data_IF_138346106003
#
_entry.id   IF_138346106003
#
_cell.length_a   1.000
_cell.length_b   1.000
_cell.length_c   1.000
_cell.angle_alpha   90.00
_cell.angle_beta   90.00
_cell.angle_gamma   90.00
#
_symmetry.space_group_name_H-M   'P 1'
#
loop_
_entity.id
_entity.type
_entity.pdbx_description
1 polymer ?
#
# COMPACT_ATOMS: atom_id res chain seq x y z
N UNK A 1 -17.18 -23.32 -6.54
CA UNK A 1 -16.13 -22.65 -7.09
C UNK A 1 -15.62 -21.67 -6.23
N UNK A 2 -14.48 -21.30 -6.72
CA UNK A 2 -13.36 -20.59 -5.83
C UNK A 2 -13.99 -19.45 -4.62
N UNK A 3 -13.71 -18.78 -4.00
CA UNK A 3 -13.71 -17.17 -3.13
C UNK A 3 -13.01 -16.69 -3.66
N UNK A 4 -13.68 -15.64 -4.29
CA UNK A 4 -13.09 -14.82 -4.90
C UNK A 4 -12.00 -13.76 -3.98
N UNK A 5 -10.81 -13.64 -4.07
CA UNK A 5 -10.19 -12.76 -2.98
C UNK A 5 -10.05 -11.75 -2.94
N UNK A 6 -9.71 -10.90 -1.50
CA UNK A 6 -9.67 -9.14 -2.30
C UNK A 6 -8.97 -8.86 -3.09
N UNK A 7 -7.57 -9.63 -3.30
CA UNK A 7 -6.78 -9.70 -4.69
C UNK A 7 -7.69 -9.48 -5.89
N UNK A 8 -8.30 -10.56 -5.99
CA UNK A 8 -9.45 -10.20 -7.48
C UNK A 8 -10.08 -9.46 -7.88
N UNK A 9 -10.97 -9.21 -6.68
CA UNK A 9 -12.17 -8.00 -6.75
C UNK A 9 -11.35 -6.45 -6.74
N UNK A 10 -10.04 -6.37 -5.95
CA UNK A 10 -9.13 -4.88 -6.17
C UNK A 10 -8.71 -4.80 -7.88
N UNK A 11 -8.19 -6.09 -8.62
CA UNK A 11 -7.62 -6.30 -9.92
C UNK A 11 -9.20 -6.12 -10.98
N UNK A 12 -9.90 -6.79 -10.63
CA UNK A 12 -11.43 -6.22 -11.29
C UNK A 12 -12.15 -5.14 -11.13
N UNK A 13 -11.90 -3.97 -9.70
CA UNK A 13 -12.30 -2.93 -9.91
C UNK A 13 -11.15 -2.16 -10.58
N UNK A 14 -10.08 -2.02 -10.35
CA UNK A 14 -8.47 -1.68 -11.08
C UNK A 14 -9.11 -1.50 -13.06
N UNK A 15 -9.47 -2.70 -13.32
CA UNK A 15 -10.05 -3.17 -14.75
C UNK A 15 -11.04 -2.04 -15.26
N UNK A 16 -12.33 -2.03 -14.32
CA UNK A 16 -13.64 -1.82 -14.50
C UNK A 16 -13.51 0.16 -14.87
N UNK A 17 -12.63 0.32 -13.85
CA UNK A 17 -12.38 1.37 -14.01
C UNK A 17 -10.76 2.26 -14.92
N UNK A 18 -10.56 1.18 -15.77
CA UNK A 18 -9.66 1.62 -17.03
C UNK A 18 -8.10 1.79 -16.90
N UNK A 19 -7.73 1.51 -14.98
CA UNK A 19 -6.35 1.87 -14.22
C UNK A 19 -5.59 0.71 -14.89
N UNK A 20 -4.25 1.07 -15.37
CA UNK A 20 -3.42 0.40 -15.78
C UNK A 20 -2.70 0.19 -14.24
N UNK A 21 -2.06 -1.07 -13.89
CA UNK A 21 -1.61 -2.15 -12.70
C UNK A 21 -0.58 -2.81 -13.44
N UNK A 22 0.10 -3.00 -12.21
CA UNK A 22 0.48 -4.05 -12.14
C UNK A 22 0.89 -4.96 -10.78
N UNK A 23 0.93 -6.51 -10.41
CA UNK A 23 1.10 -7.28 -9.17
C UNK A 23 2.76 -6.80 -8.88
N UNK A 24 2.75 -6.58 -7.74
CA UNK A 24 4.43 -7.05 -7.17
C UNK A 24 4.56 -7.82 -6.24
N UNK A 25 3.56 -7.96 -5.94
CA UNK A 25 3.43 -9.39 -5.09
C UNK A 25 4.01 -10.79 -5.37
N UNK A 26 4.80 -11.44 -5.18
CA UNK A 26 5.22 -12.89 -5.36
C UNK A 26 5.80 -13.43 -4.92
N UNK A 27 5.17 -15.06 -4.85
CA UNK A 27 5.90 -15.56 -3.59
C UNK A 27 7.29 -16.62 -4.16
N UNK A 28 8.18 -16.99 -3.36
CA UNK A 28 9.07 -17.30 -3.57
C UNK A 28 9.53 -18.56 -3.05
N UNK A 29 9.84 -19.18 -3.63
CA UNK A 29 9.36 -21.30 -3.20
C UNK A 29 10.91 -21.48 -2.52
N UNK A 30 11.79 -20.99 -2.79
CA UNK A 30 13.17 -20.78 -1.63
C UNK A 30 12.81 -20.67 -0.45
N UNK A 31 12.53 -19.12 -0.12
CA UNK A 31 12.57 -19.10 1.12
C UNK A 31 11.03 -19.53 1.67
N UNK A 32 10.19 -19.52 1.07
CA UNK A 32 8.66 -20.30 1.29
C UNK A 32 7.71 -18.86 1.61
N UNK A 33 7.89 -17.55 1.52
CA UNK A 33 7.64 -16.66 1.54
C UNK A 33 6.98 -15.57 0.40
N UNK A 34 6.10 -14.87 0.91
CA UNK A 34 5.07 -13.90 0.23
C UNK A 34 6.35 -12.55 0.23
N UNK A 35 6.65 -11.93 -1.04
CA UNK A 35 7.38 -10.45 -0.43
C UNK A 35 6.92 -9.41 -1.87
N UNK A 36 6.19 -8.63 -1.36
CA UNK A 36 5.47 -7.23 -1.60
C UNK A 36 6.65 -6.53 -1.62
N UNK A 37 6.33 -5.43 -2.67
CA UNK A 37 7.10 -4.14 -2.67
C UNK A 37 7.06 -3.22 -1.32
N UNK A 38 8.34 -2.72 -0.86
CA UNK A 38 9.01 -2.40 0.47
C UNK A 38 7.99 -2.74 1.93
N UNK A 39 7.34 -4.07 1.49
CA UNK A 39 6.63 -4.67 2.74
C UNK A 39 5.79 -4.27 2.84
N UNK A 40 4.64 -3.17 1.94
CA UNK A 40 3.71 -2.57 1.68
C UNK A 40 2.82 -2.24 1.45
N UNK A 41 2.97 -2.38 -0.28
CA UNK A 41 2.67 -2.69 -1.47
C UNK A 41 2.60 -4.08 -2.57
N UNK A 42 1.10 -4.29 -2.25
CA UNK A 42 0.84 -5.69 -3.73
C UNK A 42 0.71 -5.62 -4.88
N UNK A 43 0.54 -4.05 -5.06
CA UNK A 43 -0.33 -3.86 -6.71
C UNK A 43 0.52 -2.63 -6.76
N UNK A 44 1.16 -2.09 -7.81
CA UNK A 44 1.59 -0.52 -8.62
C UNK A 44 0.42 0.07 -9.88
N UNK A 45 -0.19 0.97 -9.77
CA UNK A 45 -1.08 1.08 -10.53
C UNK A 45 -0.46 3.02 -10.87
N UNK A 46 -0.87 2.92 -12.29
CA UNK A 46 -1.07 4.32 -12.91
C UNK A 46 -2.38 5.10 -13.15
N UNK A 47 -2.73 6.22 -12.63
CA UNK A 47 -3.76 6.94 -12.36
C UNK A 47 -3.55 8.36 -12.34
N UNK A 48 -4.57 9.42 -12.92
CA UNK A 48 -4.79 10.69 -12.54
C UNK A 48 -3.08 11.13 -12.80
N UNK A 49 -1.96 10.66 -13.87
CA UNK A 49 -0.61 11.50 -13.64
C UNK A 49 -0.09 11.24 -12.44
N UNK A 50 -0.21 10.12 -11.24
CA UNK A 50 0.24 9.78 -9.96
C UNK A 50 0.63 8.19 -10.11
N UNK A 51 1.67 7.85 -9.66
CA UNK A 51 2.04 6.43 -9.45
C UNK A 51 1.38 6.32 -8.18
N UNK A 52 0.55 4.90 -7.65
CA UNK A 52 -0.17 4.32 -6.87
C UNK A 52 0.41 3.47 -6.47
N UNK A 53 0.89 3.01 -5.03
CA UNK A 53 0.91 2.10 -4.35
C UNK A 53 -0.31 1.49 -3.45
N UNK A 54 -0.37 0.44 -3.82
CA UNK A 54 -2.06 0.18 -3.24
C UNK A 54 -1.32 -1.68 -2.61
N UNK A 55 -1.97 -1.26 -1.28
CA UNK A 55 -1.97 -2.60 -0.06
C UNK A 55 -3.61 -3.13 -0.22
N UNK A 56 -3.61 -4.49 -0.78
CA UNK A 56 -4.82 -4.76 -0.64
C UNK A 56 -5.06 -5.45 0.85
N UNK A 57 -6.02 -5.39 1.33
CA UNK A 57 -6.64 -5.86 2.81
C UNK A 57 -8.17 -6.42 2.27
N UNK A 58 -8.23 -7.88 3.31
CA UNK A 58 -10.24 -7.90 3.54
C UNK A 58 -10.88 -6.76 4.12
N UNK A 59 -11.43 -7.29 4.81
CA UNK A 59 -12.49 -6.27 6.16
C UNK A 59 -11.43 -5.97 7.46
N UNK A 60 -10.49 -6.62 7.52
CA UNK A 60 -9.52 -6.30 8.57
C UNK A 60 -9.04 -5.04 8.40
N UNK A 61 -8.86 -4.14 8.64
CA UNK A 61 -8.07 -2.90 8.33
C UNK A 61 -6.72 -2.35 8.97
N UNK A 62 -7.22 -2.98 10.65
CA UNK A 62 -6.15 -2.32 11.45
C UNK A 62 -4.80 -2.95 11.31
N UNK A 63 -4.16 -4.26 11.01
CA UNK A 63 -3.18 -4.68 11.29
C UNK A 63 -2.21 -4.13 9.56
N UNK A 64 -3.18 -3.84 8.82
CA UNK A 64 -2.59 -3.12 7.66
C UNK A 64 -2.15 -1.93 7.51
N UNK A 65 -3.16 -0.91 8.70
CA UNK A 65 -3.08 0.37 9.20
C UNK A 65 -1.63 -0.07 9.93
N UNK A 66 -1.36 -0.54 10.66
CA UNK A 66 -0.07 -0.80 11.58
C UNK A 66 0.77 -1.10 10.99
N UNK A 67 1.16 -1.72 9.93
CA UNK A 67 1.85 -2.01 8.98
C UNK A 67 2.33 -0.88 8.24
N UNK A 68 1.30 -0.26 7.39
CA UNK A 68 2.01 0.77 6.36
C UNK A 68 2.32 2.17 7.46
N UNK A 69 1.88 2.49 8.52
CA UNK A 69 2.68 3.59 9.40
C UNK A 69 3.48 3.30 9.97
N UNK A 70 3.72 1.86 10.36
CA UNK A 70 5.47 1.47 11.01
C UNK A 70 6.63 1.10 9.70
N UNK A 71 6.49 1.48 8.30
CA UNK A 71 6.96 1.28 7.17
C UNK A 71 8.18 2.27 7.16
N UNK A 72 9.61 2.31 7.48
CA UNK A 72 10.54 3.42 7.08
C UNK A 72 9.98 3.70 5.77
N UNK A 73 9.07 3.05 4.31
CA UNK A 73 9.25 3.67 3.10
C UNK A 73 7.47 4.28 2.78
N UNK A 74 6.69 3.97 3.76
CA UNK A 74 5.39 4.52 3.28
C UNK A 74 5.32 5.99 3.20
N UNK A 75 6.11 7.54 3.96
CA UNK A 75 6.09 8.31 4.28
C UNK A 75 6.86 8.39 2.83
N UNK A 76 7.94 8.24 2.34
CA UNK A 76 8.87 8.37 0.72
C UNK A 76 7.69 8.14 0.07
N UNK A 77 7.45 7.15 -0.07
CA UNK A 77 6.49 6.76 -1.39
C UNK A 77 5.28 7.76 -1.45
N UNK A 78 4.62 8.20 0.01
CA UNK A 78 3.56 9.13 -0.28
C UNK A 78 3.86 10.63 -0.71
N UNK A 79 5.45 11.03 -0.30
CA UNK A 79 5.70 11.90 -0.78
C UNK A 79 6.07 12.00 -2.68
N UNK A 80 6.33 10.47 -3.37
CA UNK A 80 6.62 10.93 -4.36
C UNK A 80 5.25 10.36 -5.26
N UNK A 81 4.06 9.61 -4.67
CA UNK A 81 3.01 9.22 -5.62
C UNK A 81 1.76 9.14 -4.74
N UNK A 82 1.00 8.28 -4.65
CA UNK A 82 0.04 8.10 -3.49
C UNK A 82 0.46 6.63 -3.53
N UNK A 83 -0.66 6.45 -1.68
CA UNK A 83 -0.13 5.41 -1.54
C UNK A 83 -1.56 4.84 -0.52
N UNK A 84 -2.59 4.11 -0.90
CA UNK A 84 -3.81 3.77 -1.20
C UNK A 84 -3.76 1.65 -0.51
N UNK A 85 -4.51 2.37 0.89
CA UNK A 85 -5.23 0.68 1.43
C UNK A 85 -6.46 0.78 0.52
N UNK A 86 -6.63 -0.01 0.20
CA UNK A 86 -8.09 -1.52 -0.56
C UNK A 86 -8.62 -2.27 -0.26
N UNK A 87 -9.82 -2.01 0.54
CA UNK A 87 -10.55 -3.31 0.93
C UNK A 87 -11.76 -3.58 0.80
N UNK A 88 -12.65 -4.64 1.49
CA UNK A 88 -13.73 -4.61 0.48
C UNK A 88 -14.97 -5.48 1.41
N UNK A 89 -16.12 -4.62 1.25
CA UNK A 89 -17.46 -4.55 2.49
C UNK A 89 -18.33 -5.67 1.52
N UNK A 90 -18.93 -6.50 2.22
CA UNK A 90 -19.87 -7.23 2.16
C UNK A 90 -21.25 -6.08 2.11
N UNK A 91 -22.34 -6.67 1.51
CA UNK A 91 -23.47 -5.80 1.51
C UNK A 91 -24.26 -6.72 1.35
N UNK A 92 -25.87 -6.09 1.37
CA UNK A 92 -26.73 -7.48 0.82
C UNK A 92 -27.04 -7.35 -0.61
N UNK A 93 -26.21 -6.38 -1.46
CA UNK A 93 -26.32 -5.93 -2.98
C UNK A 93 -24.94 -5.99 -3.53
N UNK A 94 -24.06 -7.09 -2.86
CA UNK A 94 -22.85 -7.27 -2.96
C UNK A 94 -21.73 -6.33 -2.64
N UNK A 95 -20.46 -6.40 -3.27
CA UNK A 95 -19.72 -5.92 -2.65
C UNK A 95 -19.59 -4.57 -2.62
N UNK A 96 -19.05 -3.85 -2.13
CA UNK A 96 -18.37 -2.28 -1.89
C UNK A 96 -16.90 -2.23 -1.41
N UNK A 97 -16.09 -1.52 -2.85
CA UNK A 97 -14.98 -1.29 -2.41
C UNK A 97 -14.86 -0.53 -1.54
N UNK A 98 -13.90 -0.57 -0.60
CA UNK A 98 -13.17 0.78 0.41
C UNK A 98 -12.13 1.16 0.32
N UNK A 99 -11.85 2.70 0.04
CA UNK A 99 -10.34 3.14 -0.16
C UNK A 99 -10.08 4.24 1.35
N UNK A 100 -9.02 4.36 1.29
CA UNK A 100 -8.21 4.68 2.22
C UNK A 100 -6.57 5.55 1.85
N UNK A 101 -6.50 6.54 1.68
CA UNK A 101 -5.35 7.18 0.94
C UNK A 101 -4.42 8.22 1.99
N UNK A 102 -3.47 7.49 2.14
CA UNK A 102 -2.01 8.00 3.09
C UNK A 102 -2.05 9.45 2.51
N UNK A 103 -2.09 9.83 3.80
CA UNK A 103 -1.62 11.61 3.95
C UNK A 103 -0.05 11.69 4.80
N UNK A 104 0.32 12.22 3.98
CA UNK A 104 1.66 12.90 5.25
C UNK A 104 1.40 13.17 6.49
N UNK A 105 0.33 14.02 7.20
CA UNK A 105 -0.49 13.87 8.59
C UNK A 105 -0.59 12.49 9.02
N UNK A 106 -1.10 11.36 8.31
CA UNK A 106 -1.50 9.83 8.94
C UNK A 106 0.27 9.09 8.95
N UNK A 107 1.39 9.42 8.76
CA UNK A 107 2.40 8.87 8.30
C UNK A 107 3.67 9.64 9.07
N UNK A 108 3.53 10.82 9.64
CA UNK A 108 4.21 11.82 9.91
C UNK A 108 5.03 11.62 11.74
N UNK A 109 3.48 10.93 12.11
CA UNK A 109 3.85 10.27 13.87
C UNK A 109 4.62 9.31 14.21
N UNK A 110 5.23 9.30 13.51
CA UNK A 110 6.16 7.77 14.01
C UNK A 110 7.84 8.35 14.85
N UNK A 111 7.45 7.47 16.17
CA UNK A 111 8.56 8.04 16.55
C UNK A 111 10.08 7.33 15.75
N UNK A 112 11.19 8.36 15.91
CA UNK A 112 12.47 8.58 15.04
C UNK A 112 12.91 6.97 15.02
N UNK A 113 13.04 6.51 13.67
CA UNK A 113 13.46 6.05 13.03
C UNK A 113 15.01 5.83 12.90
N UNK A 114 15.96 5.07 13.69
CA UNK A 114 17.46 5.65 14.09
C UNK A 114 18.09 6.10 13.01
N UNK A 115 17.64 5.48 11.66
CA UNK A 115 18.54 6.08 10.58
C UNK A 115 17.87 7.95 10.39
N UNK A 116 16.97 8.06 10.96
CA UNK A 116 16.61 9.70 11.04
C UNK A 116 17.79 10.59 11.83
N UNK A 117 18.12 10.24 12.56
CA UNK A 117 19.52 10.92 13.03
C UNK A 117 20.79 11.44 12.26
N UNK A 118 20.93 10.12 11.04
CA UNK A 118 21.86 10.84 10.20
C UNK A 118 21.57 11.89 9.22
N UNK A 119 20.60 12.38 9.44
CA UNK A 119 20.49 13.19 8.42
C UNK A 119 20.86 14.60 8.63
N UNK A 120 20.88 15.03 10.10
CA UNK A 120 21.23 16.30 10.51
C UNK A 120 22.56 16.30 10.61
N UNK A 121 23.62 15.34 10.09
CA UNK A 121 24.80 15.68 10.10
C UNK A 121 25.67 16.43 8.91
N UNK A 122 24.76 16.25 7.58
CA UNK A 122 25.31 16.24 6.05
C UNK A 122 25.01 17.99 5.73
N UNK A 123 24.66 18.92 7.02
CA UNK A 123 23.79 20.58 6.75
C UNK A 123 24.68 21.49 7.05
N UNK A 124 26.07 21.49 7.70
CA UNK A 124 26.84 22.14 7.91
C UNK A 124 28.78 22.07 7.20
N UNK A 125 28.44 22.15 5.78
CA UNK A 125 29.76 22.05 4.89
C UNK A 125 29.19 22.53 3.70
N UNK A 126 28.63 23.75 3.86
CA UNK A 126 28.87 24.70 2.36
C UNK A 126 28.87 26.13 3.03
#
# INVERSE_FOLDING_TARGET
>A
MAKITPMQRTLKWLREQNIKYDIVESYNAFSKRRKDLFGIIDVVALHNKRIIGIQVCGADWSPHIKKIKASPFALKWAEAGELWLVGWRELKSGWKVQKHIFTRGDLQNMPSHPLNSLRNLDMTVL
#
